data_IF_455559774571
#
_entry.id   IF_455559774571
#
_cell.length_a   1.000
_cell.length_b   1.000
_cell.length_c   1.000
_cell.angle_alpha   90.00
_cell.angle_beta   90.00
_cell.angle_gamma   90.00
#
_symmetry.space_group_name_H-M   'P 1'
#
loop_
_entity.id
_entity.type
_entity.pdbx_description
1 polymer ?
#
# COMPACT_ATOMS: atom_id res chain seq x y z
N UNK A 1 6.40 -4.74 -6.95
CA UNK A 1 5.71 -4.63 -7.94
C UNK A 1 3.86 -5.15 -7.60
N UNK A 2 4.59 -6.08 -6.87
CA UNK A 2 3.05 -7.13 -6.38
C UNK A 2 2.00 -5.78 -5.70
N UNK A 3 2.72 -4.97 -4.68
CA UNK A 3 2.58 -4.19 -3.82
C UNK A 3 1.86 -3.35 -4.35
N UNK A 4 2.21 -2.73 -5.36
CA UNK A 4 2.14 -1.62 -6.61
C UNK A 4 0.69 -2.07 -7.34
N UNK A 5 0.54 -3.47 -7.76
CA UNK A 5 -0.94 -3.75 -8.41
C UNK A 5 -1.76 -3.47 -7.14
N UNK A 6 -1.63 -4.36 -6.52
CA UNK A 6 -2.25 -4.25 -5.29
C UNK A 6 -2.78 -2.95 -4.90
N UNK A 7 -2.32 -1.82 -4.69
CA UNK A 7 -2.86 -0.41 -4.44
C UNK A 7 -3.36 0.02 -5.90
N UNK A 8 -3.16 -0.53 -6.87
CA UNK A 8 -4.07 0.25 -8.05
C UNK A 8 -5.18 -0.26 -7.86
N UNK A 9 -5.29 -1.29 -7.95
CA UNK A 9 -6.86 -2.32 -7.81
C UNK A 9 -7.44 -1.77 -6.99
N UNK A 10 -7.22 -1.57 -5.55
CA UNK A 10 -7.86 -1.09 -4.01
C UNK A 10 -8.26 0.31 -4.69
N UNK A 11 -7.58 1.27 -5.45
CA UNK A 11 -8.05 2.32 -5.90
C UNK A 11 -9.33 2.35 -6.93
N UNK A 12 -9.19 1.72 -7.59
CA UNK A 12 -10.19 1.47 -8.72
C UNK A 12 -11.20 0.86 -7.96
N UNK A 13 -11.21 -0.36 -7.32
CA UNK A 13 -12.11 -0.78 -6.98
C UNK A 13 -12.93 -0.15 -5.94
N UNK A 14 -12.50 0.99 -5.16
CA UNK A 14 -12.85 2.04 -4.14
C UNK A 14 -13.30 3.06 -5.09
N UNK A 15 -13.05 3.71 -5.83
CA UNK A 15 -13.39 4.72 -7.15
C UNK A 15 -14.66 4.16 -7.76
N UNK A 16 -15.54 2.50 -7.45
CA UNK A 16 -16.24 2.61 -8.44
C UNK A 16 -17.64 2.53 -7.40
N UNK A 17 -17.29 2.38 -6.55
CA UNK A 17 -18.70 2.48 -5.26
C UNK A 17 -18.41 4.18 -5.24
N UNK A 18 -18.09 5.13 -5.27
CA UNK A 18 -18.01 6.47 -5.01
C UNK A 18 -19.02 7.10 -6.65
N UNK A 19 -18.83 5.94 -7.75
CA UNK A 19 -19.74 6.09 -9.12
C UNK A 19 -21.18 5.58 -9.18
N UNK A 20 -21.66 4.86 -7.51
CA UNK A 20 -22.90 4.26 -7.62
C UNK A 20 -22.78 2.83 -8.15
N UNK A 21 -21.69 2.33 -8.69
CA UNK A 21 -22.16 0.85 -9.73
C UNK A 21 -21.41 -0.26 -8.40
N UNK A 22 -21.97 -0.60 -7.87
CA UNK A 22 -22.33 -1.57 -7.16
C UNK A 22 -21.25 -2.65 -7.72
N UNK A 23 -19.93 -3.37 -7.28
CA UNK A 23 -19.36 -4.31 -8.17
C UNK A 23 -20.14 -5.79 -7.73
N UNK A 24 -20.19 -6.74 -8.37
CA UNK A 24 -20.18 -8.06 -8.23
C UNK A 24 -19.61 -8.41 -6.94
N UNK A 25 -20.27 -9.46 -5.77
CA UNK A 25 -19.75 -9.91 -4.24
C UNK A 25 -19.25 -8.85 -3.69
N UNK A 26 -20.03 -7.47 -3.21
CA UNK A 26 -19.17 -6.61 -2.78
C UNK A 26 -17.74 -6.07 -3.11
N UNK A 27 -17.28 -6.54 -4.01
CA UNK A 27 -15.74 -6.09 -4.22
C UNK A 27 -15.53 -4.27 -3.18
N UNK A 28 -16.45 -3.70 -3.33
CA UNK A 28 -16.31 -2.40 -2.61
C UNK A 28 -15.32 -2.30 -1.59
N UNK A 29 -16.44 -3.73 -0.16
CA UNK A 29 -15.68 -3.67 0.91
C UNK A 29 -14.21 -4.08 0.76
N UNK A 30 -14.12 -5.07 -0.27
CA UNK A 30 -12.38 -5.52 -0.42
C UNK A 30 -11.78 -4.17 -0.21
N UNK A 31 -12.23 -3.40 -1.60
CA UNK A 31 -11.12 -2.25 -1.93
C UNK A 31 -10.58 -1.21 -0.65
N UNK A 32 -11.45 -1.31 0.59
CA UNK A 32 -11.10 -0.96 1.90
C UNK A 32 -9.52 -1.34 2.35
N UNK A 33 -9.66 -2.62 2.35
CA UNK A 33 -8.43 -3.65 3.29
C UNK A 33 -7.52 -3.58 2.29
N UNK A 34 -8.08 -3.63 0.55
CA UNK A 34 -6.68 -3.65 -0.54
C UNK A 34 -5.19 -2.51 -0.65
N UNK A 35 -6.10 -1.22 0.35
CA UNK A 35 -5.11 0.03 0.25
C UNK A 35 -4.10 -0.35 1.46
N UNK A 36 -4.59 -0.33 2.75
CA UNK A 36 -3.87 -0.84 3.78
C UNK A 36 -2.96 -2.26 3.56
N UNK A 37 -3.80 -3.47 3.47
CA UNK A 37 -2.42 -4.53 3.37
C UNK A 37 -1.88 -3.99 2.21
N UNK A 38 -1.56 -3.43 0.88
CA UNK A 38 -0.72 -2.97 -0.07
C UNK A 38 0.25 -2.07 0.55
N UNK A 39 -0.04 -0.95 1.47
CA UNK A 39 0.58 -0.47 2.06
C UNK A 39 1.56 -0.83 3.15
N UNK A 40 1.17 -1.67 3.89
CA UNK A 40 1.84 -2.25 5.00
C UNK A 40 2.47 -3.75 4.28
N UNK A 41 2.26 -4.27 3.58
CA UNK A 41 3.65 -5.14 2.70
C UNK A 41 4.40 -4.26 1.89
N UNK A 42 4.41 -2.87 1.21
CA UNK A 42 5.28 -1.94 1.31
C UNK A 42 6.25 -1.68 1.95
N UNK A 43 5.66 -1.64 2.97
CA UNK A 43 6.66 -1.10 4.11
C UNK A 43 7.37 -2.18 4.74
N UNK A 44 7.16 -3.56 4.81
CA UNK A 44 7.49 -4.53 5.73
C UNK A 44 8.39 -5.30 4.79
N UNK A 45 8.27 -4.81 3.11
CA UNK A 45 9.22 -5.16 2.04
C UNK A 45 10.76 -4.38 2.39
N UNK A 46 10.46 -3.22 2.60
CA UNK A 46 11.49 -1.80 2.96
C UNK A 46 12.10 -2.25 4.63
N UNK A 47 11.62 -2.63 5.08
CA UNK A 47 11.95 -2.95 6.70
C UNK A 47 12.40 -4.81 6.08
N UNK A 48 12.20 -5.00 5.88
CA UNK A 48 12.83 -6.70 5.58
C UNK A 48 14.46 -6.55 4.89
N UNK A 49 14.56 -5.51 3.69
CA UNK A 49 15.70 -5.06 2.70
C UNK A 49 16.41 -4.62 3.93
N UNK A 50 16.24 -3.69 4.76
CA UNK A 50 17.26 -3.01 5.75
C UNK A 50 17.48 -3.75 6.89
N UNK A 51 16.29 -5.17 7.04
CA UNK A 51 17.23 -6.28 8.16
C UNK A 51 18.39 -6.66 7.58
N UNK A 52 18.38 -6.97 6.17
CA UNK A 52 19.32 -8.07 5.39
C UNK A 52 19.90 -7.42 5.01
N UNK A 53 20.68 -5.72 5.12
CA UNK A 53 21.90 -4.94 4.95
C UNK A 53 22.57 -5.26 5.61
N UNK A 54 23.73 -5.72 4.91
CA UNK A 54 25.11 -6.38 5.78
C UNK A 54 25.43 -4.94 6.27
N UNK A 55 26.04 -5.37 7.44
CA UNK A 55 27.26 -4.41 8.07
C UNK A 55 28.64 -4.23 7.39
N UNK A 56 28.52 -3.53 6.69
CA UNK A 56 29.66 -3.29 5.47
C UNK A 56 30.05 -1.69 5.71
N UNK A 57 31.50 -1.92 5.50
CA UNK A 57 31.79 -0.38 6.14
C UNK A 57 31.66 0.47 4.24
N UNK A 58 31.32 -0.07 3.60
CA UNK A 58 30.43 0.82 2.16
C UNK A 58 29.27 1.17 2.63
N UNK A 59 29.27 2.67 2.88
CA UNK A 59 28.31 3.58 2.14
C UNK A 59 27.15 3.34 1.33
N UNK A 60 26.39 2.42 1.54
CA UNK A 60 24.94 1.66 1.25
C UNK A 60 24.06 2.28 1.30
N UNK A 61 23.69 3.91 0.71
CA UNK A 61 23.28 4.44 0.94
C UNK A 61 22.08 3.86 0.03
N UNK A 62 20.61 4.05 1.19
CA UNK A 62 18.87 3.80 0.03
C UNK A 62 19.02 5.14 -1.04
N UNK A 63 18.92 3.90 -1.80
CA UNK A 63 18.55 4.77 -3.54
C UNK A 63 17.39 5.14 -3.36
N UNK A 64 16.61 6.01 -4.20
CA UNK A 64 15.84 6.63 -4.52
C UNK A 64 14.48 5.46 -4.87
N UNK A 65 14.36 4.44 -4.92
CA UNK A 65 13.42 3.78 -5.43
C UNK A 65 13.15 3.33 -3.72
N UNK A 66 14.09 3.23 -2.67
CA UNK A 66 13.49 2.84 -0.95
C UNK A 66 12.31 3.90 -0.64
N UNK A 67 12.81 5.24 -0.83
CA UNK A 67 11.85 6.30 -0.62
C UNK A 67 10.63 6.56 -1.58
N UNK A 68 10.82 5.96 -2.28
CA UNK A 68 9.55 5.66 -3.22
C UNK A 68 8.63 5.17 -2.87
N UNK A 69 9.60 3.52 -2.33
CA UNK A 69 8.55 2.72 -2.04
C UNK A 69 7.75 3.18 -0.28
N UNK A 70 8.64 3.51 0.51
CA UNK A 70 8.27 4.04 2.05
C UNK A 70 7.18 5.27 1.35
N UNK A 71 7.06 6.47 0.60
CA UNK A 71 6.50 7.09 0.48
C UNK A 71 5.23 6.52 0.25
N UNK A 72 5.01 5.64 -0.95
CA UNK A 72 3.51 4.79 -1.50
C UNK A 72 3.27 3.94 -0.38
N UNK A 73 3.78 3.01 0.31
CA UNK A 73 3.44 2.50 1.61
C UNK A 73 2.73 3.00 2.77
N UNK A 74 3.20 4.71 2.99
CA UNK A 74 2.64 5.06 4.26
C UNK A 74 1.83 5.63 3.31
N UNK A 75 1.28 6.34 2.00
CA UNK A 75 0.01 6.82 1.75
C UNK A 75 -0.99 5.52 1.36
N UNK A 76 -0.55 4.41 0.89
CA UNK A 76 -1.57 3.35 0.93
C UNK A 76 -2.43 2.89 2.36
N UNK A 77 -1.49 2.85 3.88
CA UNK A 77 -1.75 2.80 5.01
C UNK A 77 -2.64 3.93 4.93
N UNK A 78 -2.57 4.79 5.39
CA UNK A 78 -3.19 6.38 5.76
C UNK A 78 -4.17 6.08 5.05
N UNK A 79 -4.25 6.06 3.57
CA UNK A 79 -5.53 6.02 2.87
C UNK A 79 -6.54 4.87 3.61
N UNK A 80 -6.16 3.94 3.32
CA UNK A 80 -6.29 2.54 4.05
C UNK A 80 -7.16 2.64 5.57
N UNK A 81 -6.89 3.17 6.18
CA UNK A 81 -7.04 4.00 7.61
C UNK A 81 -8.48 4.91 7.54
N UNK A 82 -8.02 6.20 6.91
CA UNK A 82 -8.95 6.88 6.50
C UNK A 82 -10.42 6.28 5.77
N UNK A 83 -10.52 5.49 5.11
CA UNK A 83 -11.53 4.69 4.09
C UNK A 83 -11.92 4.19 5.57
N UNK A 84 -11.19 3.48 6.70
CA UNK A 84 -11.66 2.44 7.90
C UNK A 84 -12.54 3.63 8.54
N UNK A 85 -12.38 4.55 9.20
CA UNK A 85 -12.62 5.84 9.92
C UNK A 85 -14.04 6.42 9.24
N UNK A 86 -14.02 6.40 8.52
CA UNK A 86 -15.31 7.12 7.47
C UNK A 86 -16.48 6.05 7.58
N UNK A 87 -16.08 4.80 7.85
CA UNK A 87 -17.67 3.81 8.52
C UNK A 87 -17.62 3.48 9.66
N UNK A 88 -17.39 4.18 10.77
CA UNK A 88 -17.55 4.55 11.65
C UNK A 88 -18.70 5.83 12.09
#
# INVERSE_FOLDING_TARGET
WLGSIGALLGTVMLSAGSIGRTLPAEAEKHGKWAGMVAGGLMLLAVLVWWLLLPDTDTDTSAGMGVWMTVLGGVLGVVAGVLAFLDQK
#
